data_IF_724141897283
#
_entry.id   IF_724141897283
#
_cell.length_a   1.000
_cell.length_b   1.000
_cell.length_c   1.000
_cell.angle_alpha   90.00
_cell.angle_beta   90.00
_cell.angle_gamma   90.00
#
_symmetry.space_group_name_H-M   'P 1'
#
loop_
_entity.id
_entity.type
_entity.pdbx_description
1 polymer ?
#
# COMPACT_ATOMS: atom_id res chain seq x y z
N UNK A 1 74.05 -44.52 25.63
CA UNK A 1 72.68 -44.09 26.38
C UNK A 1 72.25 -43.36 25.70
N UNK A 2 71.58 -43.34 24.82
CA UNK A 2 70.88 -42.39 23.70
C UNK A 2 69.84 -41.84 24.18
N UNK A 3 69.26 -40.43 24.72
CA UNK A 3 67.98 -40.55 24.93
C UNK A 3 67.23 -39.80 23.93
N UNK A 4 66.13 -40.23 23.01
CA UNK A 4 65.52 -39.75 22.23
C UNK A 4 64.38 -38.46 22.85
N UNK A 5 64.71 -37.69 22.44
CA UNK A 5 63.29 -36.64 22.15
C UNK A 5 62.47 -36.73 20.97
N UNK A 6 61.38 -36.72 21.99
CA UNK A 6 60.22 -37.21 20.76
C UNK A 6 59.89 -35.45 21.14
N UNK A 7 59.81 -34.38 19.54
CA UNK A 7 58.92 -33.04 19.33
C UNK A 7 57.68 -33.49 19.11
N UNK A 8 56.54 -33.40 20.13
CA UNK A 8 54.89 -33.22 19.37
C UNK A 8 55.36 -31.77 19.11
N UNK A 9 54.98 -31.72 17.37
CA UNK A 9 54.75 -30.47 16.58
C UNK A 9 52.52 -30.72 16.98
N UNK A 10 52.52 -29.84 17.83
CA UNK A 10 51.06 -29.18 17.93
C UNK A 10 50.57 -28.17 16.68
N UNK A 11 49.57 -28.49 16.27
CA UNK A 11 49.44 -27.66 14.50
C UNK A 11 48.12 -27.15 15.60
N UNK A 12 48.62 -25.70 15.43
CA UNK A 12 47.19 -24.85 15.83
C UNK A 12 46.25 -24.30 14.55
N UNK A 13 45.60 -25.28 14.48
CA UNK A 13 44.49 -24.87 13.41
C UNK A 13 43.63 -23.74 13.80
N UNK A 14 43.63 -22.52 13.41
CA UNK A 14 42.82 -21.09 13.38
C UNK A 14 42.17 -20.89 12.28
N UNK A 15 41.08 -21.84 13.17
CA UNK A 15 40.01 -21.12 11.84
C UNK A 15 39.44 -19.97 12.26
N UNK A 16 39.24 -19.58 11.21
CA UNK A 16 38.95 -17.79 10.84
C UNK A 16 37.46 -18.06 10.45
N UNK A 17 36.59 -18.14 11.65
CA UNK A 17 35.14 -17.92 11.39
C UNK A 17 34.53 -16.79 10.66
N UNK A 18 34.84 -16.69 9.08
CA UNK A 18 34.41 -15.54 8.28
C UNK A 18 32.70 -15.52 8.78
N UNK A 19 32.07 -14.87 9.97
CA UNK A 19 30.99 -14.15 9.90
C UNK A 19 30.74 -13.38 8.90
N UNK A 20 30.46 -14.05 7.81
CA UNK A 20 29.48 -13.07 6.75
C UNK A 20 28.29 -12.66 7.80
N UNK A 21 28.39 -11.20 7.71
CA UNK A 21 27.28 -10.74 8.35
C UNK A 21 26.71 -10.18 6.73
N UNK A 22 25.70 -11.07 6.18
CA UNK A 22 24.85 -10.97 5.30
C UNK A 22 23.82 -9.77 5.58
N UNK A 23 23.86 -8.12 5.20
CA UNK A 23 22.69 -7.53 5.81
C UNK A 23 22.00 -8.39 5.24
N UNK A 24 20.87 -8.78 6.21
CA UNK A 24 19.28 -9.28 6.12
C UNK A 24 18.87 -8.10 5.61
N UNK A 25 18.50 -7.58 4.41
CA UNK A 25 18.16 -6.33 3.55
C UNK A 25 16.26 -6.78 4.11
N UNK A 26 15.61 -6.40 5.22
CA UNK A 26 14.61 -6.67 5.68
C UNK A 26 13.52 -6.37 4.46
N UNK A 27 13.18 -7.52 4.32
CA UNK A 27 11.87 -7.31 2.94
C UNK A 27 10.98 -6.73 3.56
N UNK A 28 10.85 -6.34 4.71
CA UNK A 28 9.98 -6.05 5.20
C UNK A 28 9.33 -4.24 4.73
N UNK A 29 10.48 -3.46 4.34
CA UNK A 29 10.98 -1.59 4.70
C UNK A 29 10.35 -1.32 3.38
N UNK A 30 10.41 -2.20 2.31
CA UNK A 30 9.97 -1.99 0.63
C UNK A 30 9.26 -2.89 0.15
N UNK A 31 8.59 -2.90 -0.98
CA UNK A 31 7.95 -3.94 -1.81
C UNK A 31 6.73 -3.00 -2.71
N UNK A 32 6.02 -3.81 -3.46
CA UNK A 32 5.15 -3.32 -4.44
C UNK A 32 4.24 -4.48 -4.18
N UNK A 33 3.07 -4.14 -3.57
CA UNK A 33 1.41 -5.04 -4.00
C UNK A 33 0.62 -4.68 -4.97
N UNK A 34 0.27 -5.61 -5.52
CA UNK A 34 -1.44 -5.34 -6.50
C UNK A 34 -1.82 -5.94 -6.15
N UNK A 35 -3.29 -4.98 -6.27
CA UNK A 35 -4.66 -5.20 -5.92
C UNK A 35 -5.43 -5.64 -7.45
N UNK A 36 -6.22 -6.55 -7.23
CA UNK A 36 -7.52 -6.71 -7.95
C UNK A 36 -8.47 -5.96 -7.48
N UNK A 37 -9.31 -5.24 -8.32
CA UNK A 37 -10.70 -4.43 -7.77
C UNK A 37 -11.61 -5.52 -8.26
N UNK A 38 -12.58 -6.01 -7.04
CA UNK A 38 -13.77 -6.31 -7.40
C UNK A 38 -14.90 -6.08 -7.47
N UNK A 39 -15.46 -5.82 -8.36
CA UNK A 39 -17.15 -5.38 -8.19
C UNK A 39 -18.14 -6.23 -7.55
N UNK A 40 -19.16 -5.72 -7.20
CA UNK A 40 -20.36 -6.84 -7.02
C UNK A 40 -20.76 -6.75 -7.97
N UNK A 41 -21.43 -8.15 -8.08
CA UNK A 41 -22.13 -8.56 -9.41
C UNK A 41 -23.29 -7.84 -10.36
N UNK A 42 -23.84 -7.30 -9.23
CA UNK A 42 -25.19 -6.22 -9.56
C UNK A 42 -24.55 -5.29 -10.12
N UNK A 43 -23.68 -4.82 -10.53
CA UNK A 43 -22.88 -3.72 -11.12
C UNK A 43 -22.19 -4.22 -12.27
N UNK A 44 -22.01 -5.46 -12.55
CA UNK A 44 -20.97 -5.81 -13.76
C UNK A 44 -22.09 -5.63 -15.00
N UNK A 45 -23.06 -5.93 -15.03
CA UNK A 45 -24.03 -5.72 -16.09
C UNK A 45 -24.58 -4.25 -16.26
N UNK A 46 -24.10 -2.83 -15.57
CA UNK A 46 -24.61 -1.65 -15.94
C UNK A 46 -23.29 -0.93 -16.68
N UNK A 47 -22.27 -0.79 -16.29
CA UNK A 47 -21.09 -0.06 -16.81
C UNK A 47 -20.22 -1.12 -17.85
N UNK A 48 -19.83 -0.69 -18.94
CA UNK A 48 -18.57 -1.20 -19.48
C UNK A 48 -17.94 -1.39 -18.84
N UNK A 49 -17.26 -2.59 -18.62
CA UNK A 49 -15.95 -3.64 -17.81
C UNK A 49 -14.79 -2.45 -17.81
N UNK A 50 -14.54 -2.17 -19.42
CA UNK A 50 -13.48 -1.85 -20.10
C UNK A 50 -12.89 0.25 -19.41
N UNK A 51 -14.02 0.70 -18.59
CA UNK A 51 -14.18 1.92 -17.75
C UNK A 51 -13.83 2.02 -16.94
N UNK A 52 -13.90 1.06 -15.89
CA UNK A 52 -13.70 0.71 -14.22
C UNK A 52 -12.47 0.56 -14.26
N UNK A 53 -12.19 1.06 -13.34
CA UNK A 53 -10.69 0.72 -12.56
C UNK A 53 -10.48 -1.12 -12.00
N UNK A 54 -9.41 -1.36 -12.50
CA UNK A 54 -9.62 -3.22 -12.18
C UNK A 54 -8.32 -3.64 -11.52
N UNK A 55 -7.17 -2.47 -11.01
CA UNK A 55 -6.41 -2.69 -10.32
C UNK A 55 -6.07 -1.21 -9.37
N UNK A 56 -5.18 -1.88 -8.39
CA UNK A 56 -4.46 -0.73 -7.19
C UNK A 56 -3.19 -1.46 -6.92
N UNK A 57 -2.60 0.03 -7.09
CA UNK A 57 -0.59 -0.74 -6.85
C UNK A 57 -0.47 0.51 -5.86
N UNK A 58 -0.02 -0.84 -4.86
CA UNK A 58 0.80 -0.12 -3.94
C UNK A 58 2.20 -0.41 -3.70
N UNK A 59 2.87 1.08 -3.37
CA UNK A 59 4.23 0.53 -3.44
C UNK A 59 5.11 1.35 -1.89
N UNK A 60 5.94 0.99 -1.25
CA UNK A 60 6.53 1.12 -0.19
C UNK A 60 7.45 1.52 0.03
N UNK A 61 8.33 2.33 0.72
CA UNK A 61 9.68 2.07 0.66
C UNK A 61 10.24 3.08 2.11
N UNK A 62 10.34 2.55 2.98
CA UNK A 62 10.80 3.17 4.53
C UNK A 62 9.80 3.69 4.59
N UNK A 63 9.49 5.21 4.68
CA UNK A 63 8.98 6.33 5.26
C UNK A 63 8.01 6.57 4.08
N UNK A 64 7.79 6.14 2.92
CA UNK A 64 7.36 6.67 1.71
C UNK A 64 6.20 5.70 1.53
N UNK A 65 5.12 6.26 1.13
CA UNK A 65 4.10 4.94 0.58
C UNK A 65 3.23 5.91 -1.10
N UNK A 66 3.22 4.99 -2.33
CA UNK A 66 2.41 5.04 -3.20
C UNK A 66 1.29 4.46 -3.48
N UNK A 67 0.20 5.06 -3.81
CA UNK A 67 -1.27 4.39 -4.08
C UNK A 67 -1.47 4.94 -5.25
N UNK A 68 -1.49 3.84 -6.00
CA UNK A 68 -2.34 4.23 -7.29
C UNK A 68 -3.16 3.22 -8.01
N UNK A 69 -4.08 4.30 -8.92
CA UNK A 69 -5.71 3.22 -9.20
C UNK A 69 -5.24 3.79 -10.65
N UNK A 70 -5.55 2.98 -11.53
CA UNK A 70 -5.63 2.88 -13.05
C UNK A 70 -7.11 2.36 -13.91
N UNK A 71 -7.71 3.60 -14.57
CA UNK A 71 -8.78 3.08 -15.16
C UNK A 71 -9.05 3.18 -16.68
N UNK A 72 -9.81 2.61 -16.99
CA UNK A 72 -9.85 2.84 -18.86
C UNK A 72 -8.39 2.20 -19.66
N UNK A 73 -8.21 1.21 -18.85
CA UNK A 73 -6.60 0.71 -19.14
C UNK A 73 -4.98 1.71 -19.14
N UNK A 74 -5.17 2.46 -18.19
CA UNK A 74 -4.21 3.68 -17.82
C UNK A 74 -4.32 5.10 -18.09
N UNK A 75 -5.38 5.04 -18.96
CA UNK A 75 -6.06 6.28 -19.72
C UNK A 75 -6.18 7.52 -18.72
N UNK A 76 -6.76 6.65 -16.94
CA UNK A 76 -6.96 7.38 -15.92
C UNK A 76 -6.01 7.14 -14.87
N UNK A 77 -5.36 7.94 -14.31
CA UNK A 77 -4.74 7.14 -12.90
C UNK A 77 -4.60 7.83 -12.10
N UNK A 78 -5.28 7.98 -10.95
CA UNK A 78 -5.24 8.46 -9.80
C UNK A 78 -4.25 8.11 -8.60
N UNK A 79 -2.90 8.85 -8.67
CA UNK A 79 -1.88 8.79 -7.91
C UNK A 79 -1.72 9.38 -6.65
N UNK A 80 -1.55 8.54 -5.54
CA UNK A 80 -1.33 9.61 -4.01
C UNK A 80 -0.04 9.28 -3.41
N UNK A 81 0.83 10.11 -3.30
CA UNK A 81 2.51 9.83 -3.07
C UNK A 81 2.66 10.52 -1.86
N UNK A 82 2.65 9.51 -0.75
CA UNK A 82 3.16 9.93 1.14
C UNK A 82 4.57 9.98 0.76
N UNK A 83 4.92 11.63 1.63
CA UNK A 83 6.26 10.95 1.82
C UNK A 83 6.33 11.69 3.42
N UNK A 84 6.83 10.95 4.64
CA UNK A 84 6.70 11.57 5.82
C UNK A 84 8.11 11.81 6.36
N UNK A 85 9.23 11.55 5.71
CA UNK A 85 10.31 12.40 6.06
C UNK A 85 10.58 13.67 6.00
N UNK A 86 9.60 14.29 4.55
CA UNK A 86 9.63 15.68 4.12
C UNK A 86 7.95 16.27 4.64
N UNK A 87 7.13 15.40 5.72
CA UNK A 87 5.62 15.89 6.12
C UNK A 87 5.12 16.22 4.53
N UNK A 88 5.49 15.47 3.29
CA UNK A 88 4.35 16.13 2.02
C UNK A 88 3.60 14.99 1.38
N UNK A 89 2.52 15.66 0.78
CA UNK A 89 2.08 14.33 -0.01
C UNK A 89 1.38 15.06 -1.25
N UNK A 90 1.70 13.91 -2.33
CA UNK A 90 1.11 14.37 -3.55
C UNK A 90 0.20 13.93 -4.36
N UNK A 91 -0.38 14.72 -4.85
CA UNK A 91 -1.74 14.11 -5.79
C UNK A 91 -1.22 14.21 -7.13
N UNK A 92 -1.13 13.06 -7.87
CA UNK A 92 -0.97 13.26 -9.02
C UNK A 92 -2.12 12.84 -10.11
N UNK A 93 -3.14 13.17 -11.00
CA UNK A 93 -3.79 12.76 -12.09
C UNK A 93 -3.94 13.03 -13.09
N UNK A 94 -3.81 11.66 -14.07
CA UNK A 94 -3.57 11.48 -15.67
C UNK A 94 -5.13 11.13 -15.87
N UNK A 95 -5.37 12.23 -16.80
CA UNK A 95 -6.63 12.17 -17.71
C UNK A 95 -6.44 12.00 -19.19
N UNK A 96 -6.78 10.80 -19.80
CA UNK A 96 -5.50 11.33 -21.23
C UNK A 96 -5.05 11.54 -21.32
N UNK A 97 -4.27 12.41 -22.29
CA UNK A 97 -3.14 13.51 -22.14
C UNK A 97 -3.03 14.42 -20.93
N UNK A 98 -3.97 14.74 -20.31
CA UNK A 98 -3.50 15.58 -19.10
C UNK A 98 -2.80 14.90 -18.34
N UNK A 99 -1.99 15.64 -17.74
CA UNK A 99 -1.00 15.24 -16.52
C UNK A 99 -0.70 16.25 -15.03
N UNK A 100 -1.50 16.22 -14.34
CA UNK A 100 -1.65 17.04 -13.49
C UNK A 100 -1.51 16.53 -12.10
N UNK A 101 -0.74 17.56 -11.15
CA UNK A 101 0.10 17.66 -9.74
C UNK A 101 -0.16 18.07 -8.96
N UNK A 102 -0.95 18.18 -7.44
CA UNK A 102 -0.83 19.27 -6.29
C UNK A 102 -0.06 18.31 -5.18
N UNK A 103 0.84 19.27 -4.55
CA UNK A 103 1.38 19.21 -3.33
C UNK A 103 0.83 20.01 -2.54
N UNK A 104 1.02 19.21 -1.18
CA UNK A 104 0.66 19.84 0.05
C UNK A 104 1.29 19.03 1.26
N UNK A 105 1.07 19.56 2.56
CA UNK A 105 1.68 18.83 3.67
C UNK A 105 0.53 17.63 4.37
N UNK A 106 0.92 16.79 4.45
CA UNK A 106 0.31 15.60 4.96
C UNK A 106 -0.78 15.89 6.19
N UNK A 107 -1.77 14.97 5.83
CA UNK A 107 -3.39 15.57 6.37
C UNK A 107 -3.90 16.74 5.83
N UNK A 108 -3.54 17.37 4.89
CA UNK A 108 -4.00 19.20 4.81
C UNK A 108 -5.11 18.43 3.74
N UNK A 109 -5.27 17.76 2.72
CA UNK A 109 -6.37 16.96 2.31
C UNK A 109 -6.22 15.52 2.36
N UNK A 110 -7.73 15.76 3.34
CA UNK A 110 -7.80 14.36 3.80
C UNK A 110 -7.85 12.84 2.69
N UNK A 111 -7.27 11.67 2.77
CA UNK A 111 -7.42 10.68 1.51
C UNK A 111 -8.28 10.70 1.69
N UNK A 112 -9.66 10.95 2.39
CA UNK A 112 -10.77 10.56 2.35
C UNK A 112 -11.70 10.34 1.06
N UNK A 113 -10.96 11.64 -0.13
CA UNK A 113 -11.26 10.96 -1.44
C UNK A 113 -11.43 9.30 -2.00
N UNK A 114 -10.23 8.83 -1.72
CA UNK A 114 -10.14 7.36 -2.02
C UNK A 114 -11.61 7.18 -0.96
N UNK A 115 -11.48 7.43 0.30
CA UNK A 115 -12.68 6.25 0.70
C UNK A 115 -13.71 6.95 1.51
N UNK A 116 -13.88 7.99 0.17
CA UNK A 116 -15.21 9.57 0.10
C UNK A 116 -16.59 8.77 0.59
N UNK A 117 -17.08 8.97 1.70
CA UNK A 117 -18.46 8.38 2.58
C UNK A 117 -18.03 7.50 3.94
N UNK A 118 -16.40 7.84 4.18
CA UNK A 118 -16.36 6.85 5.42
C UNK A 118 -16.31 7.21 6.71
N UNK A 119 -17.48 8.53 6.36
CA UNK A 119 -17.79 9.07 7.68
C UNK A 119 -18.38 7.93 8.42
N UNK A 120 -18.02 8.15 9.92
CA UNK A 120 -19.01 7.12 10.66
C UNK A 120 -18.41 5.71 10.31
N UNK A 121 -17.20 5.12 10.61
CA UNK A 121 -16.37 3.65 10.43
C UNK A 121 -16.05 3.69 11.85
N UNK A 122 -16.92 1.98 11.85
CA UNK A 122 -16.29 1.66 13.13
C UNK A 122 -15.47 0.25 13.18
N UNK A 123 -14.42 0.23 13.56
CA UNK A 123 -13.79 -0.82 13.38
C UNK A 123 -13.30 -1.97 14.79
N UNK A 124 -14.08 -3.10 14.65
CA UNK A 124 -14.25 -4.25 15.57
C UNK A 124 -13.22 -5.44 15.25
N UNK A 125 -12.18 -6.01 15.40
CA UNK A 125 -11.08 -6.12 15.83
C UNK A 125 -11.97 -7.96 15.80
N UNK A 126 -11.80 -9.43 14.82
CA UNK A 126 -12.07 -10.72 14.84
C UNK A 126 -10.89 -11.21 15.08
N UNK A 127 -11.78 -12.87 15.61
CA UNK A 127 -11.06 -13.60 15.38
C UNK A 127 -10.53 -14.69 14.43
N UNK A 128 -11.09 -14.24 13.12
CA UNK A 128 -10.86 -14.96 12.06
C UNK A 128 -9.40 -15.07 11.48
N UNK A 129 -8.34 -15.82 11.38
CA UNK A 129 -7.29 -15.15 10.65
C UNK A 129 -7.22 -16.28 9.41
N UNK A 130 -6.88 -15.54 8.06
CA UNK A 130 -6.37 -16.00 7.24
C UNK A 130 -5.01 -15.86 6.43
N UNK A 131 -4.87 -16.84 5.64
CA UNK A 131 -3.41 -16.82 5.29
C UNK A 131 -3.84 -16.19 3.67
N UNK A 132 -3.04 -15.04 3.43
CA UNK A 132 -3.03 -14.59 2.17
C UNK A 132 -1.78 -14.24 1.08
N UNK A 133 -1.16 -14.84 0.10
CA UNK A 133 -0.19 -14.99 -0.85
C UNK A 133 1.01 -15.09 0.04
N UNK A 134 0.79 -16.16 1.40
CA UNK A 134 1.70 -16.41 2.22
C UNK A 134 2.07 -16.20 3.73
N UNK A 135 1.04 -14.77 4.03
CA UNK A 135 1.11 -14.46 4.64
C UNK A 135 0.23 -14.43 5.62
N UNK A 136 0.45 -14.40 7.50
CA UNK A 136 -0.75 -14.88 8.34
C UNK A 136 -1.74 -13.64 8.52
N UNK A 137 -2.86 -13.21 8.35
CA UNK A 137 -3.33 -12.16 8.30
C UNK A 137 -4.43 -12.21 9.37
N UNK A 138 -4.58 -11.14 10.59
CA UNK A 138 -5.30 -10.84 11.27
C UNK A 138 -6.60 -10.18 10.70
N UNK A 139 -7.73 -10.12 10.99
CA UNK A 139 -9.28 -9.78 10.87
C UNK A 139 -9.77 -8.58 11.26
N UNK A 140 -10.95 -7.78 10.98
CA UNK A 140 -11.49 -6.68 11.64
C UNK A 140 -13.32 -6.68 10.64
N UNK A 141 -14.11 -6.30 11.65
CA UNK A 141 -15.16 -6.18 11.16
C UNK A 141 -15.52 -4.59 10.89
N UNK A 142 -15.91 -4.23 9.45
CA UNK A 142 -15.46 -2.68 9.41
C UNK A 142 -16.97 -2.48 9.36
N UNK A 143 -17.90 -1.45 9.75
CA UNK A 143 -19.41 -0.75 9.58
C UNK A 143 -19.07 0.37 9.08
N UNK A 144 -19.44 0.97 8.07
CA UNK A 144 -19.51 2.18 7.49
C UNK A 144 -20.84 3.38 7.19
N UNK A 145 -21.30 3.96 7.64
CA UNK A 145 -22.08 4.83 7.85
C UNK A 145 -22.56 5.12 9.09
N UNK A 146 -23.89 6.18 9.60
CA UNK A 146 -24.53 6.66 10.85
C UNK A 146 -25.33 5.24 10.73
N UNK A 147 -25.86 4.52 10.08
CA UNK A 147 -26.98 3.39 10.49
C UNK A 147 -26.00 2.07 10.28
N UNK A 148 -24.85 1.99 10.42
CA UNK A 148 -23.94 1.05 10.20
C UNK A 148 -24.56 -0.42 8.88
N UNK A 149 -25.27 0.09 8.15
CA UNK A 149 -25.66 -0.78 7.34
C UNK A 149 -24.86 -1.64 6.33
N UNK A 150 -23.57 -0.73 6.24
CA UNK A 150 -22.64 -1.52 5.31
C UNK A 150 -21.58 -2.20 6.25
N UNK A 151 -21.43 -3.76 5.99
CA UNK A 151 -20.28 -4.04 6.44
C UNK A 151 -19.68 -4.68 5.53
N UNK A 152 -18.38 -5.16 6.20
CA UNK A 152 -17.03 -5.78 4.97
C UNK A 152 -16.10 -6.45 6.32
N UNK A 153 -15.22 -7.20 5.42
CA UNK A 153 -14.14 -7.24 6.80
C UNK A 153 -12.50 -7.36 5.53
N UNK A 154 -11.72 -6.59 6.71
CA UNK A 154 -10.90 -6.58 6.25
C UNK A 154 -9.66 -7.85 6.91
N UNK A 155 -8.61 -8.47 6.24
CA UNK A 155 -7.42 -8.91 6.25
C UNK A 155 -6.03 -8.10 6.18
N UNK A 156 -5.44 -8.14 7.33
CA UNK A 156 -4.32 -7.28 7.23
C UNK A 156 -3.06 -8.22 8.18
N UNK A 157 -2.11 -7.98 7.46
CA UNK A 157 -0.78 -8.57 8.30
C UNK A 157 0.03 -6.93 8.53
N UNK A 158 0.98 -7.69 9.42
CA UNK A 158 2.10 -7.05 10.24
C UNK A 158 3.32 -6.85 9.49
N UNK A 159 3.71 -8.43 8.93
CA UNK A 159 4.89 -8.97 8.56
C UNK A 159 5.52 -8.31 7.37
N UNK A 160 4.62 -7.39 6.72
CA UNK A 160 5.23 -7.08 5.03
C UNK A 160 4.81 -5.26 5.73
N UNK A 161 5.77 -4.05 5.40
CA UNK A 161 5.15 -3.02 4.97
C UNK A 161 6.07 -2.13 6.45
N UNK A 162 5.17 -0.89 6.00
CA UNK A 162 5.71 0.54 6.74
C UNK A 162 5.19 0.56 8.34
N UNK A 163 5.69 0.52 9.38
CA UNK A 163 4.87 1.36 10.75
C UNK A 163 3.68 1.84 10.35
N UNK A 164 2.31 1.65 11.24
CA UNK A 164 1.40 2.93 10.57
C UNK A 164 1.38 3.28 8.72
N UNK A 165 1.12 1.69 8.26
CA UNK A 165 0.59 2.37 7.05
C UNK A 165 -0.83 3.25 6.65
N UNK A 166 -1.49 3.18 7.41
CA UNK A 166 -3.28 3.12 7.47
C UNK A 166 -2.87 4.85 8.04
N UNK A 167 -1.66 5.64 8.82
CA UNK A 167 -1.88 6.35 9.19
C UNK A 167 -2.71 7.78 7.80
N UNK A 168 -3.46 8.51 9.09
CA UNK A 168 -3.79 9.85 8.41
C UNK A 168 -5.20 9.34 7.24
N UNK A 169 -5.63 7.79 7.47
CA UNK A 169 -6.84 7.52 6.89
C UNK A 169 -7.77 7.18 7.85
N UNK A 170 -9.51 6.52 7.40
CA UNK A 170 -10.05 6.37 8.36
C UNK A 170 -9.64 4.48 9.12
N UNK A 171 -8.96 4.07 8.36
CA UNK A 171 -8.02 2.89 8.77
C UNK A 171 -7.03 3.00 9.69
N UNK A 172 -6.74 3.72 10.25
CA UNK A 172 -5.50 4.32 11.37
C UNK A 172 -4.97 2.80 12.16
N UNK A 173 -6.11 2.92 13.03
CA UNK A 173 -6.65 1.30 13.61
C UNK A 173 -6.53 0.36 13.67
N UNK A 174 -6.27 0.10 11.83
CA UNK A 174 -5.40 -1.17 11.47
C UNK A 174 -4.33 -1.16 11.61
N UNK A 175 -3.29 -1.98 12.45
CA UNK A 175 -1.28 -1.60 12.65
C UNK A 175 -0.90 -2.61 11.40
N UNK A 176 -0.85 -2.44 10.10
CA UNK A 176 -0.82 -3.43 9.26
C UNK A 176 -1.24 -3.20 7.84
N UNK A 177 -0.42 -4.02 6.77
CA UNK A 177 -0.88 -4.08 5.55
C UNK A 177 -2.12 -4.83 5.35
N UNK A 178 -3.53 -3.41 4.78
CA UNK A 178 -4.67 -4.60 4.41
C UNK A 178 -4.41 -5.76 3.26
N UNK A 179 -4.11 -6.60 3.19
CA UNK A 179 -3.78 -7.40 1.85
C UNK A 179 -6.29 -7.72 1.35
N UNK A 180 -7.16 -7.96 2.24
CA UNK A 180 -8.46 -7.88 1.41
C UNK A 180 -8.75 -6.70 2.02
N UNK A 181 -9.73 -5.89 1.24
CA UNK A 181 -10.93 -5.06 2.30
C UNK A 181 -11.56 -4.20 1.76
N UNK A 182 -12.75 -3.80 1.87
CA UNK A 182 -13.94 -3.36 1.39
C UNK A 182 -13.53 -1.65 1.05
N UNK A 183 -13.87 -0.88 0.07
CA UNK A 183 -14.34 0.45 -0.09
C UNK A 183 -15.26 0.95 -0.89
N UNK A 184 -15.33 2.23 -1.03
CA UNK A 184 -16.49 3.05 -1.65
C UNK A 184 -15.86 3.64 -2.77
N UNK A 185 -15.72 3.13 -4.10
CA UNK A 185 -15.76 3.85 -5.01
C UNK A 185 -16.25 4.07 -5.96
N UNK A 186 -16.42 5.68 -6.49
CA UNK A 186 -17.53 6.20 -7.41
C UNK A 186 -19.13 5.64 -7.02
N UNK A 187 -19.38 5.68 -5.83
CA UNK A 187 -20.62 5.28 -4.76
C UNK A 187 -20.74 3.76 -5.17
N UNK A 188 -19.54 2.94 -5.61
CA UNK A 188 -19.79 1.33 -5.58
C UNK A 188 -19.06 0.87 -4.55
N UNK A 189 -19.35 -0.39 -4.51
CA UNK A 189 -19.21 -0.93 -3.25
C UNK A 189 -17.88 -1.54 -4.44
N UNK A 190 -16.77 -1.84 -3.49
CA UNK A 190 -15.65 -2.49 -4.54
C UNK A 190 -14.86 -3.61 -2.86
N UNK A 191 -14.32 -4.53 -3.42
CA UNK A 191 -13.71 -5.31 -2.42
C UNK A 191 -12.10 -5.43 -3.40
N UNK A 192 -10.70 -5.07 -2.26
CA UNK A 192 -9.99 -4.99 -3.23
C UNK A 192 -9.35 -6.01 -2.32
N UNK A 193 -8.59 -7.30 -3.13
CA UNK A 193 -7.94 -8.39 -2.93
C UNK A 193 -6.55 -8.27 -3.24
N UNK A 194 -5.42 -8.63 -2.60
CA UNK A 194 -4.15 -8.28 -2.93
C UNK A 194 -3.80 -9.81 -3.67
N UNK A 195 -3.45 -9.88 -4.75
CA UNK A 195 -2.77 -10.43 -6.06
C UNK A 195 -1.43 -10.83 -6.77
N UNK A 196 -0.67 -10.29 -5.87
CA UNK A 196 0.82 -10.02 -5.62
C UNK A 196 1.56 -9.59 -4.39
N UNK A 197 2.58 -9.57 -4.34
CA UNK A 197 3.16 -9.40 -3.05
C UNK A 197 4.81 -9.10 -3.60
N UNK A 198 5.24 -7.97 -3.80
CA UNK A 198 6.46 -8.11 -4.41
C UNK A 198 7.63 -7.77 -3.33
N UNK A 199 8.09 -8.13 -2.34
CA UNK A 199 9.40 -7.47 -1.30
C UNK A 199 10.33 -7.04 -2.36
N UNK A 200 11.03 -5.98 -1.37
CA UNK A 200 11.74 -5.51 -2.65
C UNK A 200 11.92 -4.54 -3.85
N UNK A 201 13.18 -4.10 -4.19
CA UNK A 201 13.02 -3.38 -5.08
C UNK A 201 12.28 -2.36 -5.99
N UNK A 202 12.25 -1.09 -4.93
CA UNK A 202 11.41 0.23 -5.29
C UNK A 202 12.16 0.90 -5.32
N UNK A 203 12.16 1.53 -6.74
CA UNK A 203 13.22 2.80 -6.89
C UNK A 203 12.71 3.80 -5.97
N UNK A 204 13.91 4.88 -5.84
CA UNK A 204 13.36 5.66 -4.99
C UNK A 204 13.10 6.74 -6.05
N UNK A 205 13.34 7.10 -6.99
CA UNK A 205 12.44 7.94 -8.05
C UNK A 205 10.89 7.70 -8.40
N UNK A 206 10.27 6.10 -8.29
CA UNK A 206 9.10 6.02 -8.01
C UNK A 206 8.21 7.09 -7.20
N UNK A 207 8.33 7.41 -6.14
CA UNK A 207 8.12 8.55 -4.94
C UNK A 207 8.26 9.90 -5.40
N UNK A 208 8.83 10.21 -6.64
CA UNK A 208 8.91 11.79 -7.54
C UNK A 208 8.19 11.99 -8.40
N UNK A 209 7.47 12.86 -8.39
CA UNK A 209 6.42 13.32 -9.36
C UNK A 209 7.57 13.66 -10.83
N UNK A 210 7.08 12.98 -11.94
CA UNK A 210 7.30 12.72 -12.80
C UNK A 210 7.36 14.12 -13.50
N UNK A 211 8.38 14.80 -14.41
CA UNK A 211 8.93 15.80 -14.67
C UNK A 211 7.95 16.20 -16.02
N UNK A 212 7.06 15.37 -16.64
CA UNK A 212 5.84 15.87 -17.63
C UNK A 212 4.37 15.99 -17.23
N UNK A 213 4.39 16.33 -15.82
CA UNK A 213 3.37 16.61 -14.75
C UNK A 213 3.13 18.39 -14.89
N UNK A 214 1.91 18.70 -14.94
CA UNK A 214 2.11 20.14 -14.63
C UNK A 214 1.10 20.65 -13.01
N UNK A 215 1.60 21.54 -12.48
CA UNK A 215 1.19 21.82 -11.36
C UNK A 215 -0.16 22.22 -11.59
N UNK A 216 -1.19 21.99 -10.55
CA UNK A 216 -2.82 22.51 -10.68
C UNK A 216 -2.58 23.07 -8.96
N UNK A 217 -3.89 23.85 -8.62
CA UNK A 217 -4.37 24.29 -7.94
C UNK A 217 -5.25 23.60 -7.18
N UNK A 218 -5.47 23.21 -5.64
CA UNK A 218 -6.27 23.27 -4.89
C UNK A 218 -7.82 22.75 -5.20
N UNK A 219 -8.47 23.62 -5.68
CA UNK A 219 -9.76 23.46 -6.09
C UNK A 219 -9.94 23.02 -7.22
N UNK A 220 -8.96 22.92 -8.36
CA UNK A 220 -9.12 21.87 -9.30
C UNK A 220 -8.30 20.29 -8.96
N UNK A 221 -8.31 19.93 -8.26
CA UNK A 221 -7.63 19.15 -7.23
C UNK A 221 -9.03 18.38 -6.62
N UNK A 222 -9.80 19.05 -6.16
CA UNK A 222 -11.32 18.79 -5.43
C UNK A 222 -12.30 18.60 -6.43
N UNK A 223 -12.34 19.63 -7.52
CA UNK A 223 -12.94 19.50 -8.77
C UNK A 223 -12.52 17.75 -9.12
N UNK A 224 -11.79 17.58 -9.58
CA UNK A 224 -11.19 15.83 -10.22
C UNK A 224 -11.85 14.89 -9.24
N UNK A 225 -11.46 15.46 -7.87
CA UNK A 225 -12.25 14.16 -6.49
C UNK A 225 -13.52 14.28 -6.86
N UNK A 226 -14.78 15.25 -6.76
CA UNK A 226 -15.67 14.96 -6.99
C UNK A 226 -16.42 14.67 -8.35
N UNK A 227 -15.85 14.65 -9.57
CA UNK A 227 -15.74 14.01 -10.99
C UNK A 227 -15.91 12.58 -10.57
N UNK A 228 -14.60 11.72 -9.68
CA UNK A 228 -14.84 10.30 -9.59
C UNK A 228 -15.71 9.68 -7.94
N UNK A 229 -16.11 10.83 -7.83
CA UNK A 229 -17.39 10.68 -6.90
C UNK A 229 -19.11 10.88 -7.12
N UNK A 230 -19.20 11.38 -8.24
CA UNK A 230 -20.48 11.16 -8.85
C UNK A 230 -20.91 9.92 -9.24
#
# INVERSE_FOLDING_TARGET
MQLRQTLLSICFITGIILTGCNPTISLKDEGTIVYDIVYAKERQNKVSDKTLPTKMIIKYKKNKLLNQIEGMGGMVTLTYIQDKDLNRSHYLVKLLNKKLYYTDSLGEISTNFMYANSSGIIITPSHEKREILGYLCNSATIQVGDSGTTKFNIFYTSEIGQPNPNQDTPFEPIKGIMLEFGMILSKVHVNLVASSIEPGNVEPSEFNIPTDYKRMDKETLLEVFKLFNQ
#
